data_IF_164421805390
#
_entry.id   IF_164421805390
#
_cell.length_a   1.000
_cell.length_b   1.000
_cell.length_c   1.000
_cell.angle_alpha   90.00
_cell.angle_beta   90.00
_cell.angle_gamma   90.00
#
_symmetry.space_group_name_H-M   'P 1'
#
loop_
_entity.id
_entity.type
_entity.pdbx_description
1 polymer ?
#
# COMPACT_ATOMS: atom_id res chain seq x y z
N UNK A 1 -20.24 4.25 11.04
CA UNK A 1 -18.64 4.18 10.97
C UNK A 1 -18.46 4.46 12.73
N UNK A 2 -18.05 3.53 13.57
CA UNK A 2 -17.91 3.75 15.46
C UNK A 2 -17.07 4.67 15.24
N UNK A 3 -16.82 5.22 16.13
CA UNK A 3 -15.99 6.66 16.99
C UNK A 3 -14.70 5.92 16.99
N UNK A 4 -13.63 6.44 15.59
CA UNK A 4 -12.37 5.91 15.90
C UNK A 4 -11.87 6.74 14.77
N UNK A 5 -10.31 7.06 15.09
CA UNK A 5 -9.03 7.67 14.86
C UNK A 5 -8.61 6.72 14.21
N UNK A 6 -8.36 6.51 12.76
CA UNK A 6 -7.80 5.45 12.17
C UNK A 6 -5.95 6.17 11.77
N UNK A 7 -4.99 5.71 12.10
CA UNK A 7 -3.40 6.26 11.59
C UNK A 7 -2.88 5.14 10.80
N UNK A 8 -3.18 5.70 9.41
CA UNK A 8 -2.51 4.92 8.38
C UNK A 8 -0.43 5.26 8.76
N UNK A 9 0.01 3.86 8.46
CA UNK A 9 1.60 3.86 8.10
C UNK A 9 2.29 5.08 7.63
N UNK A 10 1.81 5.35 6.34
CA UNK A 10 2.16 6.90 5.54
C UNK A 10 1.72 8.04 5.95
N UNK A 11 0.71 7.97 7.01
CA UNK A 11 0.86 9.03 7.97
C UNK A 11 1.19 9.29 8.98
N UNK A 12 1.61 8.52 9.59
CA UNK A 12 2.27 8.42 10.88
C UNK A 12 3.75 9.88 11.10
N UNK A 13 4.76 10.03 10.18
CA UNK A 13 5.32 11.12 9.73
C UNK A 13 4.65 12.17 9.87
N UNK A 14 3.38 12.27 9.01
CA UNK A 14 3.02 13.80 9.11
C UNK A 14 1.84 13.80 10.05
N UNK A 15 1.34 12.93 11.07
CA UNK A 15 0.89 13.30 12.01
C UNK A 15 1.25 13.69 12.98
N UNK A 16 3.21 14.08 13.10
CA UNK A 16 3.44 15.27 14.21
C UNK A 16 2.95 16.34 14.07
N UNK A 17 2.11 16.52 12.37
CA UNK A 17 1.84 17.65 12.41
C UNK A 17 0.00 17.28 12.56
N UNK A 18 -1.23 17.35 13.54
CA UNK A 18 -2.35 17.56 13.24
C UNK A 18 -3.24 18.14 12.34
N UNK A 19 -2.88 19.45 12.35
CA UNK A 19 -3.43 20.41 11.34
C UNK A 19 -2.97 19.91 9.53
N UNK A 20 -1.95 19.17 9.43
CA UNK A 20 -1.69 18.91 8.31
C UNK A 20 -1.98 17.54 8.05
N UNK A 21 -2.05 16.63 8.67
CA UNK A 21 -3.21 15.39 8.80
C UNK A 21 -4.32 15.20 8.67
N UNK A 22 -4.90 16.34 9.47
CA UNK A 22 -6.50 16.74 9.26
C UNK A 22 -6.74 17.44 8.29
N UNK A 23 -6.26 18.43 7.29
CA UNK A 23 -6.60 19.10 6.22
C UNK A 23 -5.98 17.62 4.97
N UNK A 24 -5.13 16.92 5.03
CA UNK A 24 -4.94 16.11 4.05
C UNK A 24 -5.71 14.99 3.54
N UNK A 25 -6.28 14.61 4.93
CA UNK A 25 -6.57 13.09 5.12
C UNK A 25 -8.21 13.02 5.89
N UNK A 26 -8.19 13.87 6.36
CA UNK A 26 -9.72 14.31 6.39
C UNK A 26 -10.58 15.52 6.26
N UNK A 27 -9.83 16.19 6.05
CA UNK A 27 -10.77 17.35 5.11
C UNK A 27 -10.84 16.95 3.61
N UNK A 28 -9.98 16.21 3.03
CA UNK A 28 -9.92 15.49 1.87
C UNK A 28 -9.30 16.77 0.97
N UNK A 29 -8.21 17.44 1.63
CA UNK A 29 -7.75 18.31 0.82
C UNK A 29 -6.24 17.77 0.58
N UNK A 30 -6.44 16.82 -0.11
CA UNK A 30 -5.21 16.31 -0.97
C UNK A 30 -5.00 17.61 -1.96
N UNK A 31 -3.76 17.96 -1.93
CA UNK A 31 -2.75 19.28 -2.80
C UNK A 31 -2.23 18.24 -3.90
N UNK A 32 -3.34 18.18 -4.52
CA UNK A 32 -3.38 18.20 -6.26
C UNK A 32 -3.26 16.98 -6.81
N UNK A 33 -2.41 16.64 -7.81
CA UNK A 33 -2.03 15.64 -8.99
C UNK A 33 -0.83 15.05 -7.58
N UNK A 34 -1.45 13.34 -7.33
CA UNK A 34 -0.07 12.81 -6.38
C UNK A 34 1.35 12.88 -6.93
N UNK A 35 2.08 12.80 -6.35
CA UNK A 35 3.96 13.46 -6.70
C UNK A 35 4.00 11.37 -7.71
N UNK A 36 4.48 11.58 -8.85
CA UNK A 36 5.06 10.64 -9.59
C UNK A 36 5.61 9.36 -9.11
N UNK A 37 6.36 9.44 -8.34
CA UNK A 37 7.08 8.01 -7.54
C UNK A 37 5.80 7.78 -6.86
N UNK A 38 4.75 8.37 -5.98
CA UNK A 38 3.55 7.67 -5.21
C UNK A 38 2.82 6.61 -6.25
N UNK A 39 2.61 7.66 -7.82
CA UNK A 39 1.34 6.88 -8.70
C UNK A 39 2.02 5.62 -9.42
N UNK A 40 3.59 5.63 -9.21
CA UNK A 40 4.32 4.14 -10.08
C UNK A 40 4.28 3.53 -8.72
N UNK A 41 4.54 3.48 -7.59
CA UNK A 41 4.26 2.63 -6.47
C UNK A 41 2.85 2.13 -6.08
N UNK A 42 2.11 3.13 -6.58
CA UNK A 42 0.59 2.77 -6.24
C UNK A 42 0.03 1.86 -7.53
N UNK A 43 0.64 2.14 -8.85
CA UNK A 43 0.35 1.31 -9.49
C UNK A 43 1.36 -0.15 -10.21
N UNK A 44 2.03 -0.39 -9.25
CA UNK A 44 3.02 -1.41 -9.36
C UNK A 44 2.17 -2.68 -8.42
N UNK A 45 2.02 -2.13 -7.11
CA UNK A 45 0.91 -2.71 -6.03
C UNK A 45 -0.24 -3.08 -6.64
N UNK A 46 -0.79 -2.37 -6.99
CA UNK A 46 -2.16 -3.11 -8.02
C UNK A 46 -1.49 -4.48 -8.86
N UNK A 47 -0.58 -4.44 -9.51
CA UNK A 47 -0.34 -4.43 -10.63
C UNK A 47 0.06 -6.36 -10.03
N UNK A 48 1.46 -6.18 -9.08
CA UNK A 48 1.11 -7.33 -7.77
C UNK A 48 0.62 -7.79 -7.41
N UNK A 49 -0.85 -7.34 -6.89
CA UNK A 49 -1.87 -7.99 -6.39
C UNK A 49 -3.03 -8.52 -7.23
N UNK A 50 -3.20 -8.13 -8.32
CA UNK A 50 -3.96 -8.74 -9.62
C UNK A 50 -2.60 -10.21 -9.65
N UNK A 51 -1.81 -10.23 -10.07
CA UNK A 51 -0.99 -11.51 -9.98
C UNK A 51 -1.21 -12.28 -9.21
N UNK A 52 -0.68 -12.14 -8.02
CA UNK A 52 -0.91 -13.07 -6.52
C UNK A 52 -2.13 -13.38 -6.58
N UNK A 53 -3.21 -12.48 -6.44
CA UNK A 53 -4.68 -13.03 -6.32
C UNK A 53 -5.18 -14.16 -7.37
N UNK A 54 -4.75 -14.18 -9.11
CA UNK A 54 -4.88 -14.80 -9.47
C UNK A 54 -4.28 -16.29 -9.34
N UNK A 55 -3.09 -16.46 -8.80
CA UNK A 55 -2.56 -17.18 -8.05
C UNK A 55 -3.28 -18.44 -6.72
N UNK A 56 -3.21 -17.02 -5.97
CA UNK A 56 -4.30 -17.58 -4.87
C UNK A 56 -5.73 -18.26 -4.95
N UNK A 57 -6.17 -18.03 -6.12
CA UNK A 57 -7.39 -18.32 -6.42
C UNK A 57 -7.36 -19.60 -7.49
N UNK A 58 -6.03 -20.11 -7.84
CA UNK A 58 -5.63 -21.40 -8.24
C UNK A 58 -5.82 -21.42 -10.07
N UNK A 59 -5.78 -20.20 -10.56
CA UNK A 59 -5.98 -19.78 -11.75
C UNK A 59 -4.11 -19.85 -12.14
N UNK A 60 -3.93 -19.73 -13.67
CA UNK A 60 -2.39 -19.62 -14.17
C UNK A 60 -2.03 -18.19 -13.56
N UNK A 61 -0.97 -17.85 -13.34
CA UNK A 61 -0.50 -16.45 -13.47
C UNK A 61 -0.51 -15.75 -14.07
N UNK A 62 -1.19 -14.29 -14.42
CA UNK A 62 -1.18 -14.01 -15.16
C UNK A 62 -0.24 -13.27 -15.85
N UNK A 63 0.00 -13.29 -16.98
CA UNK A 63 1.31 -12.66 -18.10
C UNK A 63 1.12 -11.02 -17.79
N UNK A 64 2.75 -10.37 -18.57
CA UNK A 64 2.56 -9.59 -18.03
C UNK A 64 1.15 -8.39 -19.45
N UNK A 65 0.82 -9.16 -20.52
CA UNK A 65 -0.23 -8.60 -21.27
C UNK A 65 -1.75 -8.37 -20.20
N UNK A 66 -1.81 -9.45 -20.03
CA UNK A 66 -2.94 -9.66 -18.95
C UNK A 66 -3.05 -8.52 -17.59
N UNK A 67 -1.98 -8.14 -16.75
CA UNK A 67 -1.84 -7.53 -16.23
C UNK A 67 -2.44 -5.64 -17.03
N UNK A 68 -1.15 -5.92 -18.38
CA UNK A 68 -1.79 -4.30 -18.79
C UNK A 68 -3.20 -4.31 -19.58
N UNK A 69 -3.80 -4.84 -19.72
CA UNK A 69 -5.13 -5.11 -20.11
C UNK A 69 -5.97 -5.19 -18.37
N UNK A 70 -5.98 -5.62 -17.58
CA UNK A 70 -6.44 -5.61 -16.50
C UNK A 70 -6.38 -4.98 -15.25
N UNK A 71 -4.93 -4.56 -15.47
CA UNK A 71 -5.00 -3.15 -14.51
C UNK A 71 -4.60 -1.99 -14.96
N UNK A 72 -3.70 -1.62 -15.94
CA UNK A 72 -2.77 -0.49 -16.40
C UNK A 72 -3.54 -0.25 -17.38
N UNK A 73 -4.85 -0.60 -18.06
CA UNK A 73 -5.51 0.53 -19.03
C UNK A 73 -6.30 0.98 -18.54
N UNK A 74 -7.49 0.15 -17.25
CA UNK A 74 -8.47 1.16 -16.55
C UNK A 74 -7.93 1.88 -15.42
N UNK A 75 -6.65 2.16 -15.34
CA UNK A 75 -5.60 2.87 -14.21
C UNK A 75 -5.67 4.29 -14.89
N UNK A 76 -5.09 4.14 -16.62
CA UNK A 76 -5.14 4.89 -17.23
C UNK A 76 -5.93 6.08 -17.77
N UNK A 77 -7.35 5.15 -17.97
CA UNK A 77 -8.66 5.64 -18.08
C UNK A 77 -9.16 6.55 -17.15
N UNK A 78 -9.13 5.96 -16.11
CA UNK A 78 -9.51 6.67 -14.74
C UNK A 78 -8.57 8.18 -14.25
N UNK A 79 -7.10 7.64 -15.01
CA UNK A 79 -6.30 9.14 -14.32
C UNK A 79 -6.90 9.79 -15.74
N UNK A 80 -7.24 9.47 -16.48
CA UNK A 80 -6.91 10.71 -18.05
C UNK A 80 -8.73 11.39 -17.46
N UNK A 81 -9.75 10.68 -17.43
CA UNK A 81 -10.94 11.09 -16.78
C UNK A 81 -10.53 12.11 -15.27
N UNK A 82 -9.91 11.93 -14.49
CA UNK A 82 -9.57 12.15 -13.41
C UNK A 82 -9.15 14.02 -14.12
N UNK A 83 -7.97 13.98 -15.33
CA UNK A 83 -7.53 14.67 -15.24
C UNK A 83 -8.18 16.14 -16.51
N UNK A 84 -9.34 15.16 -17.20
CA UNK A 84 -10.64 16.17 -17.67
C UNK A 84 -11.47 16.73 -16.99
N UNK A 85 -11.87 16.15 -15.80
CA UNK A 85 -12.52 17.00 -14.23
C UNK A 85 -11.97 17.79 -14.43
N UNK A 86 -10.46 17.67 -14.04
CA UNK A 86 -9.57 18.99 -13.30
C UNK A 86 -9.68 20.01 -14.41
N UNK A 87 -10.05 19.97 -15.54
CA UNK A 87 -9.92 20.96 -16.70
C UNK A 87 -11.15 21.64 -16.45
N UNK A 88 -12.63 21.09 -16.44
CA UNK A 88 -13.26 21.64 -16.13
C UNK A 88 -13.92 22.63 -14.55
N UNK A 89 -12.84 21.95 -13.49
CA UNK A 89 -13.49 23.09 -12.47
C UNK A 89 -12.60 23.90 -12.43
N UNK A 90 -11.82 24.37 -13.18
CA UNK A 90 -11.29 26.06 -13.56
C UNK A 90 -9.96 25.93 -12.94
N UNK A 91 -9.33 24.71 -13.08
CA UNK A 91 -7.81 24.60 -12.50
C UNK A 91 -6.99 25.37 -13.35
N UNK A 92 -6.49 26.54 -13.30
CA UNK A 92 -5.58 27.19 -14.95
C UNK A 92 -4.47 26.64 -15.15
N UNK A 93 -4.61 25.24 -15.23
CA UNK A 93 -4.22 23.84 -16.15
C UNK A 93 -4.23 24.04 -17.29
N UNK A 94 -3.72 24.75 -18.29
CA UNK A 94 -3.61 25.08 -19.57
C UNK A 94 -4.17 23.41 -20.61
N UNK A 95 -4.13 22.86 -21.52
CA UNK A 95 -4.69 21.83 -22.21
C UNK A 95 -2.66 21.28 -22.38
N UNK A 96 -1.86 21.78 -22.73
CA UNK A 96 -0.39 21.53 -22.21
C UNK A 96 0.18 20.56 -20.93
N UNK A 97 -0.74 21.16 -19.69
CA UNK A 97 -0.48 20.52 -18.15
C UNK A 97 -0.94 19.26 -18.66
N UNK A 98 -1.85 18.77 -19.14
CA UNK A 98 -2.93 17.81 -19.04
C UNK A 98 -2.08 16.85 -20.46
N UNK A 99 -1.92 17.40 -21.23
CA UNK A 99 -1.31 16.37 -22.07
C UNK A 99 0.38 15.71 -21.39
N UNK A 100 1.12 17.11 -20.55
CA UNK A 100 2.25 16.37 -19.87
C UNK A 100 1.78 15.99 -18.69
N UNK A 101 0.98 15.53 -18.49
CA UNK A 101 0.16 14.73 -16.87
C UNK A 101 0.18 13.05 -17.48
N UNK A 102 -1.03 13.49 -18.96
CA UNK A 102 -1.06 11.81 -19.58
C UNK A 102 0.24 11.19 -19.69
N UNK A 103 1.06 12.40 -20.65
CA UNK A 103 2.36 11.95 -21.42
C UNK A 103 3.32 11.04 -19.80
N UNK A 104 3.26 11.53 -18.64
CA UNK A 104 3.73 11.36 -17.83
C UNK A 104 3.24 10.09 -17.16
N UNK A 105 2.00 9.43 -17.33
CA UNK A 105 1.24 8.39 -16.78
C UNK A 105 1.51 7.44 -17.46
N UNK A 106 1.51 7.45 -18.91
CA UNK A 106 2.18 6.56 -19.49
C UNK A 106 3.50 6.19 -19.85
N UNK A 107 4.60 7.32 -18.76
CA UNK A 107 5.57 6.72 -18.91
C UNK A 107 5.94 5.91 -17.42
N UNK A 108 4.93 6.62 -16.74
CA UNK A 108 4.49 5.81 -15.45
C UNK A 108 4.50 4.27 -15.63
N UNK A 109 3.18 4.22 -16.63
CA UNK A 109 3.00 2.71 -16.88
C UNK A 109 3.80 1.90 -17.54
N UNK A 110 4.69 1.95 -18.72
CA UNK A 110 5.96 1.38 -19.36
C UNK A 110 6.76 1.20 -18.40
N UNK A 111 7.13 1.93 -17.35
CA UNK A 111 8.17 1.81 -16.07
C UNK A 111 7.69 0.47 -15.78
N UNK A 112 6.73 0.85 -14.80
CA UNK A 112 5.64 -0.24 -13.78
C UNK A 112 5.39 -1.93 -14.88
N UNK A 113 5.52 -1.66 -15.62
CA UNK A 113 5.30 -3.10 -17.03
C UNK A 113 6.78 -3.33 -16.63
N UNK A 114 8.07 -2.76 -17.00
CA UNK A 114 9.21 -3.79 -17.02
C UNK A 114 9.56 -3.59 -15.78
N UNK A 115 9.02 -3.22 -14.78
CA UNK A 115 9.74 -3.75 -13.33
C UNK A 115 9.21 -5.03 -13.04
N UNK A 116 7.69 -4.88 -13.15
CA UNK A 116 6.90 -5.96 -13.08
C UNK A 116 7.40 -7.53 -14.09
N UNK A 117 7.42 -7.18 -15.02
CA UNK A 117 8.06 -8.18 -16.37
C UNK A 117 9.32 -8.98 -15.84
N UNK A 118 9.87 -7.70 -15.01
CA UNK A 118 11.30 -8.91 -14.68
C UNK A 118 11.32 -8.99 -13.68
N UNK A 119 10.20 -8.79 -12.39
CA UNK A 119 9.61 -9.35 -11.38
C UNK A 119 9.37 -11.00 -11.97
N UNK A 120 8.22 -11.18 -12.85
CA UNK A 120 7.87 -12.20 -13.40
C UNK A 120 8.92 -12.98 -13.77
N UNK A 121 9.59 -12.92 -14.55
CA UNK A 121 10.89 -13.63 -15.45
C UNK A 121 11.65 -13.99 -15.22
N UNK A 122 12.21 -13.48 -13.40
CA UNK A 122 13.31 -14.08 -13.28
C UNK A 122 13.06 -14.19 -11.54
N UNK A 123 12.39 -14.63 -11.15
CA UNK A 123 12.03 -14.40 -9.79
C UNK A 123 10.67 -15.09 -9.02
N UNK A 124 9.48 -14.74 -10.06
CA UNK A 124 7.84 -15.44 -9.63
C UNK A 124 8.06 -17.01 -9.84
N UNK A 125 8.65 -17.64 -10.67
CA UNK A 125 8.85 -19.29 -10.76
C UNK A 125 9.22 -19.43 -9.24
N UNK A 126 10.31 -19.48 -8.89
CA UNK A 126 11.12 -19.97 -7.33
C UNK A 126 10.05 -19.38 -6.37
N UNK A 127 9.62 -18.23 -6.53
CA UNK A 127 9.24 -17.95 -5.52
C UNK A 127 7.68 -18.47 -5.06
N UNK A 128 6.55 -19.55 -6.01
CA UNK A 128 5.72 -20.43 -6.38
C UNK A 128 6.10 -21.52 -5.99
N UNK A 129 7.23 -21.56 -6.18
CA UNK A 129 7.77 -23.39 -5.84
C UNK A 129 7.89 -23.63 -4.35
N UNK A 130 8.45 -22.32 -3.85
CA UNK A 130 8.62 -21.87 -2.28
C UNK A 130 7.65 -21.52 -1.80
N UNK A 131 6.36 -20.58 -2.08
CA UNK A 131 5.51 -20.07 -0.83
C UNK A 131 3.88 -20.55 -1.59
N UNK A 132 3.53 -21.01 -0.45
CA UNK A 132 1.74 -20.29 -0.90
C UNK A 132 1.20 -19.53 -0.46
N UNK A 133 0.22 -18.80 -0.88
CA UNK A 133 -0.32 -17.77 -1.01
C UNK A 133 -1.45 -17.51 -0.42
N UNK A 134 -1.35 -16.54 0.90
CA UNK A 134 -2.47 -17.04 1.88
C UNK A 134 -3.75 -15.81 1.76
N UNK A 135 -2.92 -14.60 1.68
CA UNK A 135 -3.82 -13.53 1.36
C UNK A 135 -2.68 -12.23 0.70
N UNK A 136 -3.82 -11.17 -0.21
CA UNK A 136 -2.97 -10.41 -0.96
C UNK A 136 -3.96 -9.16 -0.40
N UNK A 137 -3.13 -7.75 -0.84
CA UNK A 137 -3.78 -7.10 0.20
C UNK A 137 -4.52 -7.03 1.20
N UNK A 138 -4.05 -7.71 2.23
CA UNK A 138 -4.98 -7.94 3.63
C UNK A 138 -5.19 -6.51 4.21
N UNK A 139 -5.74 -6.20 4.51
CA UNK A 139 -6.15 -4.98 5.61
C UNK A 139 -5.67 -5.14 6.86
N UNK A 140 -5.38 -4.44 7.45
CA UNK A 140 -5.22 -4.52 8.84
C UNK A 140 -5.54 -3.86 9.57
N UNK A 141 -5.73 -4.06 10.79
CA UNK A 141 -6.46 -3.12 11.89
C UNK A 141 -6.37 -3.31 13.49
N UNK A 142 -5.07 -2.50 14.33
CA UNK A 142 -5.03 -2.84 15.54
C UNK A 142 -5.44 -1.76 16.51
N UNK A 143 -5.95 -1.60 17.70
CA UNK A 143 -6.17 -1.06 18.45
C UNK A 143 -5.41 0.01 19.35
N UNK A 144 -4.66 0.86 19.15
CA UNK A 144 -3.34 1.47 19.66
C UNK A 144 -3.56 1.50 21.27
N UNK A 145 -3.00 0.46 21.88
CA UNK A 145 -2.74 0.57 23.35
C UNK A 145 -2.01 2.01 24.49
N UNK A 146 -2.05 2.89 25.33
CA UNK A 146 -1.72 3.57 25.89
C UNK A 146 -0.32 2.92 26.63
N UNK A 147 0.93 2.67 26.65
CA UNK A 147 1.75 2.16 26.99
C UNK A 147 1.99 2.13 28.47
N UNK A 148 1.30 3.33 29.28
CA UNK A 148 1.25 3.90 30.65
C UNK A 148 0.14 2.82 31.61
N UNK A 149 -1.22 3.01 30.92
CA UNK A 149 -1.89 2.56 31.93
C UNK A 149 -2.75 1.03 31.19
N UNK A 150 -2.41 0.81 29.89
CA UNK A 150 -2.46 -0.71 29.13
C UNK A 150 -3.45 -0.47 28.78
N UNK A 151 -4.54 0.56 28.34
CA UNK A 151 -5.70 0.71 27.83
C UNK A 151 -6.05 1.00 26.81
N UNK A 152 -6.94 1.04 25.76
CA UNK A 152 -6.82 1.38 24.74
C UNK A 152 -6.55 2.96 24.73
N UNK A 153 -5.78 3.52 23.83
CA UNK A 153 -6.07 4.97 23.59
C UNK A 153 -7.09 6.01 22.89
N UNK A 154 -7.23 6.81 23.47
CA UNK A 154 -8.57 7.66 23.06
C UNK A 154 -8.53 9.04 23.58
N UNK A 155 -9.43 9.83 22.32
CA UNK A 155 -9.53 11.35 22.70
C UNK A 155 -11.10 11.32 22.27
N UNK A 156 -11.02 12.61 22.79
CA UNK A 156 -12.40 13.52 22.61
C UNK A 156 -12.34 14.45 22.16
N UNK A 157 -13.25 14.63 20.58
CA UNK A 157 -13.70 15.14 20.02
C UNK A 157 -15.07 15.99 19.90
N UNK A 158 -15.06 17.16 19.80
CA UNK A 158 -15.75 18.21 19.79
C UNK A 158 -16.35 18.34 17.60
N UNK A 159 -18.02 17.69 17.89
CA UNK A 159 -18.21 18.26 16.44
C UNK A 159 -18.44 19.68 16.44
N UNK A 160 -18.99 20.13 15.49
CA UNK A 160 -19.34 21.49 14.83
C UNK A 160 -20.74 22.02 15.61
N UNK A 161 -21.59 20.72 15.99
CA UNK A 161 -22.74 21.29 16.48
C UNK A 161 -22.46 21.25 18.08
N UNK A 162 -21.30 21.11 18.88
CA UNK A 162 -20.84 20.95 19.79
C UNK A 162 -20.82 19.47 20.56
N UNK A 163 -21.71 18.38 20.15
CA UNK A 163 -21.45 17.36 20.68
C UNK A 163 -20.24 16.41 20.53
N UNK A 164 -19.81 15.84 22.21
CA UNK A 164 -18.44 15.76 22.63
C UNK A 164 -18.47 13.85 21.83
N UNK A 165 -17.70 13.62 21.33
CA UNK A 165 -17.78 11.98 20.64
C UNK A 165 -15.75 11.13 21.32
N UNK A 166 -16.32 10.20 22.42
CA UNK A 166 -15.09 9.68 22.21
C UNK A 166 -14.55 8.94 21.22
N UNK A 167 -13.42 9.11 21.10
CA UNK A 167 -12.16 7.90 19.85
C UNK A 167 -11.88 7.23 20.34
N UNK A 168 -11.42 5.84 19.79
CA UNK A 168 -10.61 4.70 20.06
C UNK A 168 -9.33 5.03 19.11
N UNK A 169 -8.38 5.39 19.41
CA UNK A 169 -7.08 5.08 18.53
C UNK A 169 -6.51 3.60 17.85
N UNK A 170 -6.77 3.55 16.32
CA UNK A 170 -6.61 2.51 15.66
C UNK A 170 -5.48 2.60 14.87
N UNK A 171 -4.48 1.52 14.56
CA UNK A 171 -3.33 1.42 13.75
C UNK A 171 -4.27 0.85 12.59
N UNK A 172 -3.79 1.33 11.53
CA UNK A 172 -4.89 0.88 10.02
C UNK A 172 -3.37 0.34 9.29
N UNK A 173 -3.78 -0.23 8.19
CA UNK A 173 -3.00 -0.84 6.96
C UNK A 173 -3.08 -1.52 5.86
N UNK A 174 -2.36 -2.09 5.19
CA UNK A 174 -2.73 -3.12 3.99
C UNK A 174 -1.36 -3.91 3.99
N UNK A 175 -1.23 -5.12 3.87
CA UNK A 175 -0.04 -5.96 3.89
C UNK A 175 -0.61 -6.39 2.39
N UNK A 176 0.74 -6.12 1.71
CA UNK A 176 0.74 -6.48 0.27
C UNK A 176 0.58 -8.03 0.06
N UNK A 177 1.42 -8.90 0.67
CA UNK A 177 0.95 -10.21 0.67
C UNK A 177 1.28 -10.93 1.96
N UNK A 178 0.46 -11.81 2.33
CA UNK A 178 0.62 -12.82 3.61
C UNK A 178 0.79 -14.33 2.45
N UNK A 179 1.80 -15.25 3.11
CA UNK A 179 1.95 -16.53 2.38
C UNK A 179 2.82 -17.16 3.62
N UNK A 180 2.51 -18.65 3.28
CA UNK A 180 3.37 -19.85 4.29
C UNK A 180 4.51 -20.45 3.49
N UNK A 181 5.92 -19.82 4.16
CA UNK A 181 6.92 -20.77 3.62
C UNK A 181 7.55 -21.55 3.56
N UNK A 182 7.12 -22.31 2.64
CA UNK A 182 7.42 -23.90 3.07
C UNK A 182 8.94 -24.26 3.24
N UNK A 183 9.52 -23.85 2.74
CA UNK A 183 11.25 -23.83 3.04
C UNK A 183 11.96 -23.17 4.32
N UNK A 184 11.12 -22.54 4.59
CA UNK A 184 11.47 -22.19 6.33
C UNK A 184 10.55 -22.37 7.50
N UNK A 185 8.94 -22.82 7.26
CA UNK A 185 8.48 -23.34 8.10
C UNK A 185 7.39 -22.62 8.31
N UNK A 186 6.68 -21.63 8.11
CA UNK A 186 6.20 -20.68 9.05
C UNK A 186 5.24 -20.00 8.27
N UNK A 187 4.36 -18.74 8.74
CA UNK A 187 3.63 -17.48 8.29
C UNK A 187 5.25 -16.33 7.80
N UNK A 188 4.62 -16.02 6.40
CA UNK A 188 5.25 -14.42 6.61
C UNK A 188 5.02 -13.06 6.06
N UNK A 189 5.03 -12.11 6.12
CA UNK A 189 4.64 -10.87 5.24
C UNK A 189 5.54 -10.46 4.16
N UNK A 190 5.18 -10.26 2.99
CA UNK A 190 5.96 -9.93 1.83
C UNK A 190 5.64 -8.63 1.74
N UNK A 191 6.74 -7.92 1.57
CA UNK A 191 6.55 -6.31 1.08
C UNK A 191 7.35 -5.69 0.11
N UNK A 192 6.27 -5.38 -0.87
CA UNK A 192 6.46 -4.84 -2.15
C UNK A 192 7.14 -3.10 -1.71
N UNK A 193 8.57 -3.37 -2.51
CA UNK A 193 9.16 -2.01 -2.39
C UNK A 193 9.59 -1.63 -3.87
N UNK A 194 9.61 -0.66 -4.32
CA UNK A 194 10.03 0.31 -5.78
C UNK A 194 10.95 0.69 -5.55
N UNK A 195 12.49 0.78 -5.97
CA UNK A 195 13.29 2.01 -6.37
C UNK A 195 14.04 2.21 -7.29
N UNK A 196 14.20 3.32 -7.71
CA UNK A 196 15.30 3.72 -8.55
C UNK A 196 17.15 3.47 -8.20
N UNK A 197 17.43 3.16 -6.97
CA UNK A 197 18.40 3.04 -6.18
C UNK A 197 18.80 1.69 -6.88
N UNK A 198 20.39 2.21 -7.28
CA UNK A 198 21.41 1.39 -8.14
C UNK A 198 22.16 0.06 -6.74
N UNK A 199 22.73 0.73 -5.65
CA UNK A 199 22.75 0.06 -4.64
C UNK A 199 21.91 0.00 -3.65
N UNK A 200 21.34 -1.69 -3.89
CA UNK A 200 20.12 -1.94 -2.91
C UNK A 200 21.02 -2.28 -1.35
N UNK A 201 22.46 -2.01 -1.00
CA UNK A 201 22.61 -1.77 0.20
C UNK A 201 22.39 -1.31 0.98
N UNK A 202 22.67 0.06 1.15
CA UNK A 202 22.23 0.78 1.51
C UNK A 202 20.58 1.09 2.28
N UNK A 203 19.71 0.68 0.75
CA UNK A 203 18.60 0.54 0.93
C UNK A 203 18.02 -0.08 1.50
N UNK A 204 18.06 -1.41 1.62
CA UNK A 204 18.22 -2.09 2.44
C UNK A 204 18.40 -2.41 3.65
N UNK A 205 19.31 -1.86 3.75
CA UNK A 205 19.99 -1.65 5.55
C UNK A 205 18.56 -0.28 6.22
N UNK A 206 18.18 0.49 5.23
CA UNK A 206 17.21 1.39 5.50
C UNK A 206 15.24 0.21 6.00
N UNK A 207 15.24 -0.34 5.30
CA UNK A 207 14.23 -1.36 5.38
C UNK A 207 14.31 -1.55 6.55
N UNK A 208 14.89 -2.31 7.35
CA UNK A 208 14.58 -2.97 8.49
C UNK A 208 14.16 -1.68 10.14
N UNK A 209 14.95 -0.18 9.67
CA UNK A 209 14.24 0.74 10.33
C UNK A 209 13.00 0.97 10.00
N UNK A 210 12.26 0.43 8.71
CA UNK A 210 11.27 1.09 8.73
C UNK A 210 10.21 1.22 9.76
N UNK A 211 9.04 2.33 10.12
CA UNK A 211 7.99 1.50 11.00
C UNK A 211 7.18 1.42 10.59
N UNK A 212 6.90 1.41 8.91
CA UNK A 212 6.10 1.28 8.51
C UNK A 212 5.96 -0.83 8.96
N UNK A 213 7.10 -1.35 8.09
CA UNK A 213 7.06 -2.49 8.33
C UNK A 213 6.45 -3.44 9.43
N UNK A 214 7.47 -2.73 10.75
CA UNK A 214 7.34 -3.10 12.53
C UNK A 214 5.78 -3.23 12.70
N UNK A 215 5.23 -2.18 12.16
CA UNK A 215 3.68 -2.01 12.39
C UNK A 215 3.03 -3.52 12.32
N UNK A 216 3.02 -3.90 10.79
CA UNK A 216 2.47 -4.89 10.23
C UNK A 216 2.14 -6.25 11.11
N UNK A 217 3.27 -6.80 11.05
CA UNK A 217 3.66 -8.14 12.09
C UNK A 217 2.83 -7.81 13.43
N UNK A 218 2.80 -6.47 14.22
CA UNK A 218 2.24 -6.13 15.21
C UNK A 218 0.56 -5.93 15.01
N UNK A 219 0.06 -5.93 14.46
CA UNK A 219 -0.88 -5.55 14.02
C UNK A 219 -1.80 -6.73 13.66
N UNK A 220 -0.80 -7.85 12.69
CA UNK A 220 -1.37 -9.37 12.39
C UNK A 220 -1.46 -10.43 13.52
N UNK A 221 -0.65 -10.20 14.54
CA UNK A 221 -0.64 -11.15 15.79
C UNK A 221 -1.49 -10.74 16.46
N UNK A 222 -2.22 -9.80 16.47
CA UNK A 222 -3.90 -9.16 17.52
C UNK A 222 -4.35 -8.16 16.56
N UNK A 223 -5.27 -8.78 15.63
CA UNK A 223 -5.76 -8.06 15.13
C UNK A 223 -7.06 -7.16 16.06
N UNK A 224 -7.19 -6.33 16.10
CA UNK A 224 -8.98 -5.83 16.77
C UNK A 224 -10.22 -6.36 15.64
N UNK A 225 -10.52 -7.59 16.37
CA UNK A 225 -11.39 -8.27 15.94
C UNK A 225 -12.83 -7.98 15.78
N UNK A 226 -13.12 -6.93 16.56
CA UNK A 226 -14.60 -6.13 16.39
C UNK A 226 -14.54 -4.59 15.19
N UNK A 227 -13.15 -4.38 14.17
CA UNK A 227 -12.71 -3.08 13.27
C UNK A 227 -12.63 -4.47 12.11
N UNK A 228 -11.95 -5.93 11.82
CA UNK A 228 -12.29 -6.05 10.54
C UNK A 228 -13.22 -7.60 10.92
N UNK A 229 -13.82 -7.72 9.59
CA UNK A 229 -14.58 -8.90 9.46
C UNK A 229 -13.92 -10.22 8.75
N UNK A 230 -13.70 -11.25 9.30
CA UNK A 230 -13.04 -12.33 9.10
C UNK A 230 -11.36 -12.51 9.46
N UNK A 231 -10.63 -11.62 10.49
CA UNK A 231 -9.24 -11.88 10.09
C UNK A 231 -8.81 -12.22 11.29
N UNK A 232 -8.65 -13.39 10.82
CA UNK A 232 -7.55 -14.71 11.60
C UNK A 232 -6.22 -13.93 11.72
N UNK A 233 -5.76 -13.83 13.04
CA UNK A 233 -4.64 -13.42 13.24
C UNK A 233 -3.55 -14.51 12.70
N UNK A 234 -2.31 -14.17 12.46
CA UNK A 234 -1.49 -14.67 11.96
C UNK A 234 -0.50 -15.65 12.67
N UNK A 235 -0.92 -16.93 12.89
CA UNK A 235 -0.29 -17.75 14.07
C UNK A 235 0.64 -18.14 13.17
N UNK A 236 2.16 -18.44 14.16
CA UNK A 236 2.91 -18.43 13.82
C UNK A 236 3.99 -17.94 12.76
N UNK A 237 3.35 -16.56 12.75
CA UNK A 237 4.17 -15.39 12.19
C UNK A 237 5.85 -15.06 11.93
N UNK A 238 6.81 -15.47 11.16
CA UNK A 238 7.88 -15.55 11.44
C UNK A 238 8.69 -14.10 11.26
N UNK A 239 8.25 -13.43 10.03
CA UNK A 239 8.87 -12.07 9.95
C UNK A 239 8.18 -11.33 8.20
N UNK A 240 9.15 -10.47 8.05
CA UNK A 240 8.73 -10.02 6.89
C UNK A 240 10.14 -10.43 5.64
N UNK A 241 9.70 -10.75 4.42
CA UNK A 241 10.14 -10.43 3.27
C UNK A 241 10.49 -9.24 2.59
N UNK A 242 11.71 -8.75 2.03
CA UNK A 242 11.46 -7.89 0.87
C UNK A 242 11.36 -7.82 -0.38
N UNK A 243 10.87 -7.98 -1.01
CA UNK A 243 10.91 -7.78 -2.63
C UNK A 243 11.45 -6.40 -3.47
N UNK A 244 12.42 -5.96 -3.39
CA UNK A 244 12.38 -4.62 -3.79
C UNK A 244 12.69 -4.73 -5.31
N UNK A 245 12.02 -4.45 -6.38
CA UNK A 245 11.71 -4.17 -7.60
C UNK A 245 12.46 -2.84 -7.88
N UNK A 246 13.71 -3.03 -8.64
CA UNK A 246 13.90 -1.66 -9.60
C UNK A 246 14.07 -1.24 -10.56
N UNK A 247 14.12 -0.15 -10.46
CA UNK A 247 13.64 0.27 -12.26
C UNK A 247 14.51 0.14 -13.45
N UNK A 248 15.97 0.18 -12.86
CA UNK A 248 17.12 -0.59 -13.68
C UNK A 248 17.34 -1.94 -12.81
N UNK A 249 17.79 -2.66 -14.07
CA UNK A 249 18.27 -4.19 -13.57
C UNK A 249 19.80 -3.89 -14.08
N UNK A 250 20.61 -4.40 -12.87
CA UNK A 250 21.82 -5.00 -12.97
C UNK A 250 22.33 -5.64 -14.51
N UNK A 251 23.02 -4.57 -15.45
CA UNK A 251 23.84 -5.55 -16.93
C UNK A 251 24.27 -6.68 -16.22
#
# INVERSE_FOLDING_TARGET
>A
MRNMRVITNSERTSFACERRWAFGYLAGLTTGDSAAPLRQGSLLHRMLAALYTSIMLKRDPLTIEELWREVVEPWLEQRTTWLDEQRMHGAEAGSEWIEDAQARDREIASESRHMVAGYIDHWLAQDLDRWEILGVEEQVARVIINPVNGKPLTDVFTMPDGKRIRRRWVYGGAVDLRIWDRMLGGQWLVEHKSTAETDLSEYCRKLHWDPQIRGYPWAMLRPAPDLLDDHRPAEDLRGVIYNVLRKKVPR
#
